data_IF_894178054306
#
_entry.id   IF_894178054306
#
_cell.length_a   1.000
_cell.length_b   1.000
_cell.length_c   1.000
_cell.angle_alpha   90.00
_cell.angle_beta   90.00
_cell.angle_gamma   90.00
#
_symmetry.space_group_name_H-M   'P 1'
#
loop_
_entity.id
_entity.type
_entity.pdbx_description
1 polymer ?
#
# COMPACT_ATOMS: atom_id res chain seq x y z
N UNK A 1 -4.06 7.04 8.85
CA UNK A 1 -4.59 6.35 9.24
C UNK A 1 -4.24 5.31 8.10
N UNK A 2 -3.28 4.35 8.67
CA UNK A 2 -2.65 3.33 7.26
C UNK A 2 -3.56 2.00 7.37
N UNK A 3 -3.51 1.17 6.70
CA UNK A 3 -4.09 -0.26 6.37
C UNK A 3 -2.57 -1.15 6.66
N UNK A 4 -2.69 -1.96 7.47
CA UNK A 4 -1.32 -3.02 7.96
C UNK A 4 -1.76 -4.28 7.87
N UNK A 5 -1.22 -4.63 7.14
CA UNK A 5 -0.55 -6.28 7.20
C UNK A 5 0.80 -6.67 7.82
N UNK A 6 0.37 -7.25 8.83
CA UNK A 6 1.18 -7.43 10.26
C UNK A 6 2.34 -9.09 10.42
N UNK A 7 3.35 -8.91 9.88
CA UNK A 7 4.01 -9.95 10.25
C UNK A 7 4.14 -10.24 11.59
N UNK A 8 3.93 -12.05 11.93
CA UNK A 8 3.90 -12.53 12.73
C UNK A 8 5.33 -12.41 13.90
N UNK A 9 6.01 -12.52 13.43
CA UNK A 9 7.73 -12.36 13.30
C UNK A 9 8.35 -11.16 13.20
N UNK A 10 7.42 -9.66 12.93
CA UNK A 10 8.09 -8.42 12.75
C UNK A 10 9.55 -7.96 12.51
N UNK A 11 10.28 -7.99 11.81
CA UNK A 11 11.52 -7.67 11.75
C UNK A 11 11.54 -5.92 11.57
N UNK A 12 11.27 -5.46 10.72
CA UNK A 12 11.11 -4.27 9.90
C UNK A 12 9.39 -4.24 9.09
N UNK A 13 9.42 -2.55 9.49
CA UNK A 13 7.98 -1.89 8.46
C UNK A 13 8.33 -1.47 7.45
N UNK A 14 7.60 -1.59 6.22
CA UNK A 14 7.47 -0.89 4.96
C UNK A 14 6.37 0.15 4.95
N UNK A 15 6.35 1.10 4.49
CA UNK A 15 5.05 2.27 3.97
C UNK A 15 5.26 2.14 2.58
N UNK A 16 3.64 1.52 1.97
CA UNK A 16 3.72 1.46 0.60
C UNK A 16 2.90 2.52 0.34
N UNK A 17 3.03 3.01 -0.74
CA UNK A 17 2.20 4.02 -1.55
C UNK A 17 1.74 3.36 -2.55
N UNK A 18 0.48 2.70 -2.20
CA UNK A 18 -0.30 1.91 -2.89
C UNK A 18 -1.38 2.18 -3.95
N UNK A 19 -1.58 1.64 -5.78
CA UNK A 19 -2.85 2.22 -6.06
C UNK A 19 -3.73 1.00 -6.20
N UNK A 20 -4.73 0.76 -6.12
CA UNK A 20 -6.09 -0.46 -6.66
C UNK A 20 -5.68 -0.88 -7.97
N UNK A 21 -5.74 0.25 -8.71
CA UNK A 21 -5.87 -0.42 -10.40
C UNK A 21 -4.29 -0.48 -10.62
N UNK A 22 -3.45 -0.62 -10.36
CA UNK A 22 -1.93 -0.49 -10.49
C UNK A 22 -1.62 -2.40 -10.45
N UNK A 23 -0.98 -2.94 -11.45
CA UNK A 23 -0.64 -4.53 -12.17
C UNK A 23 0.52 -4.85 -10.77
N UNK A 24 1.17 -3.70 -10.57
CA UNK A 24 2.55 -4.05 -9.56
C UNK A 24 2.12 -3.88 -7.86
N UNK A 25 0.95 -3.20 -8.13
CA UNK A 25 0.56 -2.90 -6.63
C UNK A 25 -0.12 -4.03 -6.31
N UNK A 26 -1.18 -5.25 -7.02
CA UNK A 26 -1.95 -5.90 -6.99
C UNK A 26 -0.98 -7.24 -6.62
N UNK A 27 -0.19 -7.63 -7.93
CA UNK A 27 0.78 -8.42 -7.71
C UNK A 27 1.71 -8.37 -6.42
N UNK A 28 2.25 -7.37 -5.72
CA UNK A 28 2.36 -7.39 -4.32
C UNK A 28 1.81 -7.74 -3.14
N UNK A 29 0.78 -7.00 -3.20
CA UNK A 29 -0.76 -7.79 -2.23
C UNK A 29 -1.25 -8.84 -2.18
N UNK A 30 -0.85 -10.04 -3.51
CA UNK A 30 -0.94 -11.37 -3.71
C UNK A 30 0.45 -12.33 -3.09
N UNK A 31 1.11 -11.58 -3.18
CA UNK A 31 2.38 -12.11 -2.43
C UNK A 31 2.74 -11.29 -0.64
N UNK A 32 1.26 -11.26 -0.61
CA UNK A 32 1.70 -10.13 1.14
C UNK A 32 2.14 -11.34 2.71
N UNK A 33 1.64 -12.68 1.89
CA UNK A 33 1.90 -14.08 2.99
C UNK A 33 3.68 -14.13 2.96
N UNK A 34 4.44 -14.00 1.70
CA UNK A 34 5.89 -13.71 1.36
C UNK A 34 6.82 -13.00 2.31
N UNK A 35 5.66 -11.76 2.39
CA UNK A 35 6.47 -10.55 3.00
C UNK A 35 6.49 -10.68 4.23
N UNK A 36 5.50 -11.01 4.81
CA UNK A 36 4.75 -11.51 6.10
C UNK A 36 5.90 -12.52 6.68
N UNK A 37 6.35 -13.43 5.70
CA UNK A 37 6.85 -14.44 6.41
C UNK A 37 8.51 -14.33 6.32
N UNK A 38 8.83 -12.92 5.83
CA UNK A 38 10.41 -12.65 5.95
C UNK A 38 10.40 -11.51 7.06
N UNK A 39 9.20 -11.74 7.92
CA UNK A 39 9.79 -10.53 8.85
C UNK A 39 8.94 -9.05 8.47
N UNK A 40 8.58 -8.96 7.26
CA UNK A 40 8.33 -7.89 6.69
C UNK A 40 6.87 -7.22 7.12
N UNK A 41 6.48 -6.31 7.79
CA UNK A 41 4.83 -5.69 7.57
C UNK A 41 4.86 -4.67 6.84
N UNK A 42 3.73 -4.86 6.47
CA UNK A 42 3.36 -3.81 5.21
C UNK A 42 2.40 -2.96 5.34
N UNK A 43 2.66 -1.76 5.49
CA UNK A 43 1.87 -0.45 5.71
C UNK A 43 1.22 0.22 4.66
N UNK A 44 0.24 0.22 4.29
CA UNK A 44 -0.17 0.97 3.14
C UNK A 44 -0.96 2.42 3.30
N UNK A 45 -0.21 3.32 2.25
CA UNK A 45 -0.93 4.73 1.93
C UNK A 45 -1.55 4.69 0.80
N UNK A 46 -2.33 5.32 0.51
CA UNK A 46 -3.21 5.78 -0.51
C UNK A 46 -2.78 6.69 -1.32
N UNK A 47 -2.16 6.07 -3.02
CA UNK A 47 -1.80 6.86 -4.06
C UNK A 47 -2.53 6.71 -5.27
N UNK A 48 -3.65 6.97 -5.46
CA UNK A 48 -4.35 6.94 -6.57
C UNK A 48 -3.39 8.12 -7.72
N UNK A 49 -3.13 7.24 -8.61
CA UNK A 49 -2.23 7.68 -9.58
C UNK A 49 -2.75 8.58 -10.42
N UNK A 50 -4.16 8.60 -10.59
CA UNK A 50 -4.95 9.40 -11.46
C UNK A 50 -5.26 10.96 -10.62
N UNK A 51 -4.99 10.99 -9.48
CA UNK A 51 -4.84 11.84 -8.40
C UNK A 51 -6.72 12.03 -7.86
N UNK A 52 -6.51 13.17 -6.80
CA UNK A 52 -7.85 13.53 -6.34
C UNK A 52 -8.78 13.80 -7.12
N UNK A 53 -10.39 13.16 -6.32
CA UNK A 53 -11.65 13.27 -7.15
C UNK A 53 -11.26 12.27 -8.55
N UNK A 54 -10.82 11.38 -8.96
CA UNK A 54 -10.94 10.72 -9.82
C UNK A 54 -11.73 9.20 -9.59
N UNK A 55 -12.49 8.22 -10.16
CA UNK A 55 -12.76 7.16 -10.00
C UNK A 55 -11.41 6.38 -9.25
N UNK A 56 -10.21 6.29 -9.27
CA UNK A 56 -9.18 5.46 -8.41
C UNK A 56 -9.06 6.12 -7.43
N UNK A 57 -9.28 7.25 -7.13
CA UNK A 57 -9.62 8.05 -5.69
C UNK A 57 -10.59 7.78 -5.09
N UNK A 58 -11.92 7.51 -5.80
CA UNK A 58 -12.80 6.91 -5.03
C UNK A 58 -13.14 5.50 -4.54
N UNK A 59 -12.43 4.88 -5.72
CA UNK A 59 -12.20 3.14 -4.96
C UNK A 59 -11.30 3.40 -3.94
N UNK A 60 -10.05 4.38 -3.57
CA UNK A 60 -9.43 4.45 -2.34
C UNK A 60 -10.36 4.96 -1.26
N UNK A 61 -10.84 5.68 -1.23
CA UNK A 61 -11.95 5.81 -0.48
C UNK A 61 -12.77 4.81 0.20
N UNK A 62 -13.53 3.95 -0.94
CA UNK A 62 -14.33 2.80 -0.31
C UNK A 62 -13.68 1.93 0.00
N UNK A 63 -12.08 1.69 -0.11
CA UNK A 63 -11.96 0.55 0.59
C UNK A 63 -11.67 1.42 1.88
N UNK A 64 -10.64 2.47 2.25
CA UNK A 64 -10.34 2.73 3.72
C UNK A 64 -11.76 3.30 4.54
N UNK A 65 -12.61 3.31 4.04
CA UNK A 65 -14.34 3.39 4.67
C UNK A 65 -14.61 2.10 4.54
N UNK A 66 -14.61 1.17 4.28
CA UNK A 66 -14.58 -0.13 4.76
C UNK A 66 -15.12 -0.55 6.12
N UNK A 67 -15.95 -1.43 6.50
CA UNK A 67 -16.17 -1.66 8.03
C UNK A 67 -14.87 -2.85 8.12
N UNK A 68 -13.57 -3.19 7.63
CA UNK A 68 -12.67 -3.89 7.17
C UNK A 68 -12.05 -3.62 5.99
N UNK A 69 -10.86 -2.37 6.27
CA UNK A 69 -10.02 -2.00 5.68
C UNK A 69 -9.18 -3.32 4.52
N UNK A 70 -8.45 -3.66 5.52
CA UNK A 70 -7.88 -5.23 5.21
C UNK A 70 -7.99 -5.80 3.83
N UNK A 71 -9.26 -6.35 4.44
CA UNK A 71 -10.15 -6.82 3.61
C UNK A 71 -10.82 -6.31 2.37
N UNK A 72 -10.97 -5.45 2.70
CA UNK A 72 -11.49 -4.73 1.18
C UNK A 72 -10.77 -4.18 -0.16
N UNK A 73 -9.15 -3.84 0.50
CA UNK A 73 -8.33 -3.54 0.08
C UNK A 73 -7.59 -4.37 -1.02
N UNK A 74 -8.25 -6.37 -0.40
CA UNK A 74 -7.68 -7.08 -0.89
C UNK A 74 -8.56 -7.47 -2.22
N UNK A 75 -9.83 -7.35 -2.13
CA UNK A 75 -11.29 -7.63 -3.10
C UNK A 75 -11.31 -6.78 -3.99
N UNK A 76 -10.94 -5.52 -3.69
CA UNK A 76 -10.98 -4.69 -4.79
C UNK A 76 -9.53 -4.86 -5.47
N UNK A 77 -9.02 -4.98 -4.75
CA UNK A 77 -7.61 -5.77 -5.66
C UNK A 77 -7.74 -7.10 -6.50
N UNK A 78 -8.29 -7.41 -6.09
CA UNK A 78 -8.63 -8.94 -6.92
C UNK A 78 -9.68 -8.39 -8.13
N UNK A 79 -10.19 -7.22 -8.21
CA UNK A 79 -11.05 -6.85 -9.32
C UNK A 79 -12.86 -6.46 -8.67
N UNK A 80 -12.94 -6.85 -7.39
CA UNK A 80 -14.27 -6.45 -6.56
C UNK A 80 -14.65 -5.61 -6.61
N UNK A 81 -16.20 -4.98 -6.99
CA UNK A 81 -16.62 -3.49 -7.02
C UNK A 81 -17.22 -3.70 -5.55
N UNK A 82 -16.91 -2.98 -4.63
CA UNK A 82 -17.12 -1.91 -3.47
C UNK A 82 -18.16 -1.31 -3.76
N UNK A 83 -18.59 -1.35 -2.83
CA UNK A 83 -19.96 -0.44 -2.33
C UNK A 83 -19.59 0.63 -2.47
N UNK A 84 -19.71 2.07 -2.33
CA UNK A 84 -19.51 3.40 -2.92
C UNK A 84 -19.90 3.66 -1.01
N UNK A 85 -18.66 4.29 -0.35
CA UNK A 85 -18.89 4.58 0.62
C UNK A 85 -18.53 6.33 0.79
N UNK A 86 -18.63 6.89 1.91
CA UNK A 86 -17.43 8.38 2.23
C UNK A 86 -17.51 8.23 3.90
N UNK A 87 -16.39 8.67 4.24
CA UNK A 87 -16.54 8.88 5.74
C UNK A 87 -15.14 9.70 5.96
N UNK A 88 -15.33 10.21 7.22
CA UNK A 88 -13.58 11.15 7.42
C UNK A 88 -12.58 10.44 7.09
N UNK A 89 -11.39 10.38 5.99
CA UNK A 89 -10.66 9.58 5.68
C UNK A 89 -9.20 10.25 5.42
N UNK A 90 -8.25 9.32 5.28
CA UNK A 90 -6.50 9.81 4.84
C UNK A 90 -6.55 10.27 3.54
N UNK A 91 -7.12 9.41 2.41
CA UNK A 91 -6.95 9.25 1.49
C UNK A 91 -5.89 10.43 0.74
N UNK A 92 -6.97 11.68 0.62
CA UNK A 92 -6.11 13.04 0.08
C UNK A 92 -5.41 13.59 1.04
N UNK A 93 -4.89 12.88 2.46
CA UNK A 93 -3.59 13.46 2.84
C UNK A 93 -2.59 12.67 2.30
N UNK A 94 -3.02 11.51 2.47
CA UNK A 94 -1.50 10.55 2.19
C UNK A 94 -1.42 10.48 0.36
N UNK A 95 -2.24 11.06 -0.05
CA UNK A 95 -1.68 11.22 -1.63
C UNK A 95 -1.25 12.90 -1.56
N UNK A 96 -1.11 13.59 -0.91
CA UNK A 96 -0.48 14.73 -0.95
C UNK A 96 1.02 14.47 -0.08
N UNK A 97 1.06 13.50 0.80
CA UNK A 97 2.39 13.42 1.40
C UNK A 97 2.96 12.21 0.55
N UNK A 98 2.61 11.41 -0.45
CA UNK A 98 3.09 11.10 -1.64
C UNK A 98 3.98 12.01 -2.50
N UNK A 99 3.03 13.03 -2.94
CA UNK A 99 3.56 13.90 -3.68
C UNK A 99 4.99 15.01 -2.98
N UNK A 100 4.69 15.34 -1.83
CA UNK A 100 5.61 15.59 -0.80
C UNK A 100 6.96 14.92 -0.68
N UNK A 101 7.00 13.94 -0.51
CA UNK A 101 8.09 12.54 -0.84
C UNK A 101 8.58 12.05 -2.43
N UNK A 102 7.69 12.69 -3.36
CA UNK A 102 8.34 12.32 -4.96
C UNK A 102 8.12 11.18 -5.54
N UNK A 103 6.99 10.86 -5.08
CA UNK A 103 6.13 9.40 -5.47
C UNK A 103 6.13 9.94 -6.79
N UNK A 104 6.57 9.12 -8.06
CA UNK A 104 6.67 9.06 -9.16
C UNK A 104 5.52 8.07 -9.93
N UNK A 105 5.40 7.30 -9.02
CA UNK A 105 4.74 6.04 -9.47
C UNK A 105 4.60 4.88 -8.10
N UNK A 106 3.51 4.02 -8.38
CA UNK A 106 3.24 2.95 -7.29
C UNK A 106 3.60 1.37 -7.95
N UNK A 107 3.64 0.43 -7.42
CA UNK A 107 4.27 0.80 -5.47
C UNK A 107 5.39 1.40 -5.31
N UNK A 108 5.50 2.08 -4.54
CA UNK A 108 6.60 3.17 -3.73
C UNK A 108 6.80 2.81 -2.18
N UNK A 109 8.25 2.26 -1.79
CA UNK A 109 8.29 1.72 -0.93
C UNK A 109 9.18 2.19 0.38
N UNK A 110 8.50 2.77 1.51
CA UNK A 110 9.61 3.40 2.48
C UNK A 110 9.84 2.71 3.66
N UNK A 111 11.28 2.69 4.06
CA UNK A 111 11.80 2.26 5.25
C UNK A 111 11.38 3.03 6.51
N UNK A 112 11.54 2.78 7.62
CA UNK A 112 11.09 3.35 8.65
C UNK A 112 12.16 4.71 8.81
N UNK A 113 13.63 4.97 8.59
CA UNK A 113 14.25 5.31 8.59
C UNK A 113 13.95 6.82 7.47
N UNK A 114 13.15 6.59 6.68
CA UNK A 114 12.65 7.79 5.38
C UNK A 114 13.92 6.91 3.81
N UNK A 115 14.50 6.28 3.90
CA UNK A 115 15.10 5.40 2.91
C UNK A 115 13.99 4.63 1.72
N UNK A 116 13.96 5.67 0.23
CA UNK A 116 13.00 5.55 -0.35
C UNK A 116 13.85 3.78 -1.18
N UNK A 117 12.90 2.95 -1.42
CA UNK A 117 12.90 1.57 -1.87
C UNK A 117 12.88 1.73 -3.41
N UNK A 118 13.22 0.67 -4.67
CA UNK A 118 12.89 0.33 -6.22
C UNK A 118 11.40 0.04 -5.74
N UNK A 119 10.57 0.57 -6.62
CA UNK A 119 9.32 0.15 -6.63
C UNK A 119 8.92 -1.15 -6.38
N UNK A 120 8.25 -2.09 -7.16
CA UNK A 120 7.93 -3.22 -6.40
C UNK A 120 9.15 -4.29 -6.62
N UNK A 121 9.27 -5.03 -5.75
CA UNK A 121 10.31 -6.00 -5.20
C UNK A 121 9.97 -7.07 -4.45
N UNK A 122 10.26 -8.32 -5.01
CA UNK A 122 9.95 -9.62 -4.30
C UNK A 122 10.63 -9.60 -3.04
N UNK A 123 9.21 -10.46 -1.94
CA UNK A 123 9.69 -10.78 -0.46
C UNK A 123 10.93 -10.66 -0.07
N UNK A 124 11.70 -11.94 -0.64
CA UNK A 124 12.90 -12.28 -0.50
C UNK A 124 14.39 -11.19 -1.03
N UNK A 125 13.72 -10.39 -2.19
CA UNK A 125 14.64 -9.57 -2.11
C UNK A 125 14.90 -8.49 -1.45
N UNK A 126 14.02 -7.85 -1.29
CA UNK A 126 13.37 -6.63 -0.39
C UNK A 126 14.26 -7.44 0.92
N UNK A 127 13.67 -8.36 1.98
CA UNK A 127 14.67 -9.08 2.87
C UNK A 127 16.14 -8.56 3.00
N UNK A 128 16.94 -9.02 1.37
CA UNK A 128 18.32 -9.16 1.93
C UNK A 128 18.68 -7.79 1.11
N UNK A 129 17.73 -6.83 0.83
CA UNK A 129 18.45 -5.54 0.31
C UNK A 129 18.24 -4.65 1.80
N UNK A 130 17.07 -5.08 2.38
CA UNK A 130 16.87 -4.12 4.04
C UNK A 130 18.21 -4.71 4.63
N UNK A 131 18.53 -6.00 4.75
CA UNK A 131 19.82 -6.78 5.59
C UNK A 131 21.23 -6.27 5.40
N UNK A 132 21.11 -5.91 4.09
CA UNK A 132 22.06 -4.97 3.50
C UNK A 132 23.08 -3.90 3.62
N UNK A 133 22.14 -3.01 4.46
CA UNK A 133 21.93 -1.86 4.54
C UNK A 133 22.94 -1.75 6.16
#
# INVERSE_FOLDING_TARGET
>A
KMIVYPAENEKTKVTVFTDIDCPYCVKLHREMADYNAEGITIRYMAYPRSGIGTRSYQKAVNVWCADDPAKAMGDAKEGETLPTKNCDNPVAQQYQIGQALGVQGTPAMFLEDGTSMPGYMPAKRLSATINAK
#
